data_IF_681586879511
#
_entry.id   IF_681586879511
#
_cell.length_a   1.000
_cell.length_b   1.000
_cell.length_c   1.000
_cell.angle_alpha   90.00
_cell.angle_beta   90.00
_cell.angle_gamma   90.00
#
_symmetry.space_group_name_H-M   'P 1'
#
loop_
_entity.id
_entity.type
_entity.pdbx_description
1 polymer ?
#
# COMPACT_ATOMS: atom_id res chain seq x y z
N UNK A 1 -19.52 16.20 -34.55
CA UNK A 1 -19.36 14.56 -34.78
C UNK A 1 -18.90 13.41 -33.49
N UNK A 2 -20.33 13.47 -33.22
CA UNK A 2 -19.22 12.19 -32.10
C UNK A 2 -18.99 10.87 -32.45
N UNK A 3 -17.92 10.54 -32.31
CA UNK A 3 -17.13 9.40 -32.23
C UNK A 3 -17.51 8.17 -31.35
N UNK A 4 -18.76 7.36 -31.41
CA UNK A 4 -19.24 6.31 -30.33
C UNK A 4 -17.67 5.01 -31.05
N UNK A 5 -16.61 4.36 -29.79
CA UNK A 5 -16.68 3.41 -30.21
C UNK A 5 -16.55 2.90 -29.15
N UNK A 6 -17.18 1.50 -29.26
CA UNK A 6 -17.07 -0.07 -28.73
C UNK A 6 -16.15 -0.71 -28.64
N UNK A 7 -15.99 -1.14 -27.64
CA UNK A 7 -14.68 -1.99 -27.40
C UNK A 7 -14.60 -3.52 -27.66
N UNK A 8 -13.12 -4.00 -28.69
CA UNK A 8 -12.95 -5.31 -28.96
C UNK A 8 -11.72 -5.23 -28.45
N UNK A 9 -10.93 -5.73 -27.72
CA UNK A 9 -9.84 -6.73 -27.46
C UNK A 9 -8.68 -6.25 -27.89
N UNK A 10 -7.40 -5.83 -27.28
CA UNK A 10 -6.19 -6.96 -27.13
C UNK A 10 -5.27 -5.44 -27.67
N UNK A 11 -5.12 -4.41 -27.40
CA UNK A 11 -3.66 -3.57 -27.38
C UNK A 11 -4.38 -2.15 -27.41
N UNK A 12 -4.25 -1.98 -26.24
CA UNK A 12 -4.73 -0.01 -25.08
C UNK A 12 -2.79 0.68 -25.49
N UNK A 13 -3.21 1.20 -26.35
CA UNK A 13 -3.02 2.24 -26.77
C UNK A 13 -3.98 3.68 -26.64
N UNK A 14 -4.12 3.65 -25.43
CA UNK A 14 -5.57 4.88 -25.37
C UNK A 14 -4.50 6.02 -25.85
N UNK A 15 -5.47 6.79 -26.91
CA UNK A 15 -5.25 8.01 -27.31
C UNK A 15 -6.44 9.02 -27.52
N UNK A 16 -5.41 9.97 -26.29
CA UNK A 16 -6.54 11.23 -25.99
C UNK A 16 -6.37 11.99 -26.90
N UNK A 17 -7.75 12.23 -27.44
CA UNK A 17 -7.93 13.66 -28.92
C UNK A 17 -7.87 15.07 -28.24
N UNK A 18 -7.43 15.71 -28.37
CA UNK A 18 -7.68 16.89 -27.62
C UNK A 18 -8.75 17.28 -28.46
N UNK A 19 -9.72 17.36 -27.80
CA UNK A 19 -10.93 18.55 -28.36
C UNK A 19 -10.77 19.76 -28.46
N UNK A 20 -10.29 20.30 -29.78
CA UNK A 20 -10.15 21.83 -29.64
C UNK A 20 -11.42 22.67 -30.53
N UNK A 21 -12.16 23.16 -29.94
CA UNK A 21 -11.71 24.20 -28.49
C UNK A 21 -12.72 23.35 -27.32
N UNK A 22 -11.58 23.45 -26.01
CA UNK A 22 -12.48 22.66 -24.41
C UNK A 22 -13.73 22.96 -24.43
N UNK A 23 -13.91 21.91 -23.88
CA UNK A 23 -15.77 21.17 -23.81
C UNK A 23 -16.06 23.15 -22.58
N UNK A 24 -16.17 23.95 -23.24
CA UNK A 24 -17.39 24.88 -22.34
C UNK A 24 -17.89 24.45 -21.20
N UNK A 25 -18.44 24.73 -20.12
CA UNK A 25 -19.64 24.18 -19.88
C UNK A 25 -20.70 25.17 -19.47
N UNK A 26 -20.11 26.45 -20.04
CA UNK A 26 -21.43 27.64 -20.03
C UNK A 26 -22.52 27.17 -20.99
N UNK A 27 -23.88 27.65 -20.09
CA UNK A 27 -24.84 26.94 -20.89
C UNK A 27 -25.02 25.80 -21.12
N UNK A 28 -24.81 24.85 -20.33
CA UNK A 28 -24.76 23.40 -20.61
C UNK A 28 -25.42 22.78 -19.61
N UNK A 29 -27.08 22.45 -20.48
CA UNK A 29 -27.78 21.76 -19.72
C UNK A 29 -27.83 20.07 -19.60
N UNK A 30 -27.29 19.51 -18.52
CA UNK A 30 -27.45 18.40 -18.50
C UNK A 30 -28.99 17.56 -18.66
N UNK A 31 -29.81 16.41 -18.70
CA UNK A 31 -30.69 15.91 -18.58
C UNK A 31 -30.92 15.87 -16.95
N UNK A 32 -32.17 15.71 -16.26
CA UNK A 32 -32.20 15.82 -14.87
C UNK A 32 -32.26 13.88 -14.81
N UNK A 33 -31.95 13.16 -15.60
CA UNK A 33 -32.15 11.42 -15.59
C UNK A 33 -30.65 11.33 -15.80
N UNK A 34 -29.47 11.76 -15.43
CA UNK A 34 -28.09 11.23 -15.42
C UNK A 34 -28.01 11.14 -14.00
N UNK A 35 -27.42 9.74 -13.36
CA UNK A 35 -26.97 9.48 -12.60
C UNK A 35 -25.31 9.12 -12.50
N UNK A 36 -24.92 9.40 -13.37
CA UNK A 36 -23.03 8.93 -13.25
C UNK A 36 -22.72 10.08 -15.00
N UNK A 37 -21.88 11.03 -14.42
CA UNK A 37 -21.46 11.68 -15.42
C UNK A 37 -20.03 11.84 -15.68
N UNK A 38 -19.18 11.41 -16.64
CA UNK A 38 -17.79 11.12 -17.09
C UNK A 38 -17.80 12.01 -17.87
N UNK A 39 -16.77 13.60 -17.74
CA UNK A 39 -16.29 13.87 -17.82
C UNK A 39 -14.28 13.92 -17.96
N UNK A 40 -14.13 13.15 -17.88
CA UNK A 40 -12.78 12.82 -17.52
C UNK A 40 -11.95 13.19 -18.68
N UNK A 41 -10.52 13.33 -18.99
CA UNK A 41 -9.72 13.81 -20.11
C UNK A 41 -10.90 14.59 -21.32
N UNK A 42 -11.55 15.73 -21.20
CA UNK A 42 -12.75 16.94 -21.15
C UNK A 42 -11.93 17.91 -21.92
N UNK A 43 -11.14 18.30 -21.17
CA UNK A 43 -10.19 19.73 -21.41
C UNK A 43 -10.97 20.66 -20.96
N UNK A 44 -11.43 20.39 -19.79
CA UNK A 44 -12.40 21.28 -19.18
C UNK A 44 -11.72 22.41 -18.48
N UNK A 45 -12.06 23.72 -18.35
CA UNK A 45 -10.67 24.50 -17.97
C UNK A 45 -11.89 25.40 -16.74
N UNK A 46 -12.71 25.05 -16.81
CA UNK A 46 -13.46 26.54 -15.95
C UNK A 46 -15.08 25.46 -15.49
N UNK A 47 -15.51 25.70 -14.03
CA UNK A 47 -17.09 25.00 -13.89
C UNK A 47 -17.19 26.60 -13.73
N UNK A 48 -18.61 27.05 -14.62
CA UNK A 48 -19.38 28.43 -14.20
C UNK A 48 -19.55 28.85 -12.79
N UNK A 49 -20.00 30.16 -12.48
CA UNK A 49 -20.52 30.43 -11.47
C UNK A 49 -22.14 30.01 -11.32
N UNK A 50 -22.49 29.70 -9.96
CA UNK A 50 -23.61 29.07 -9.99
C UNK A 50 -23.81 27.77 -10.30
N UNK A 51 -23.06 27.21 -11.46
CA UNK A 51 -22.88 26.08 -12.02
C UNK A 51 -24.27 24.81 -11.26
N UNK A 52 -25.45 24.41 -11.94
CA UNK A 52 -26.06 23.28 -11.09
C UNK A 52 -26.02 21.82 -11.68
N UNK A 53 -25.31 20.57 -11.06
CA UNK A 53 -25.57 19.82 -11.65
C UNK A 53 -26.50 18.85 -11.15
N UNK A 54 -27.42 18.09 -12.51
CA UNK A 54 -28.22 17.34 -12.34
C UNK A 54 -28.51 16.92 -10.58
N UNK A 55 -29.59 16.94 -10.00
CA UNK A 55 -29.97 16.59 -8.80
C UNK A 55 -29.91 14.89 -8.54
N UNK A 56 -30.31 14.11 -9.58
CA UNK A 56 -30.02 12.73 -9.85
C UNK A 56 -28.59 12.18 -10.04
N UNK A 57 -27.81 13.08 -10.00
CA UNK A 57 -26.32 12.43 -10.28
C UNK A 57 -25.56 12.11 -8.93
N UNK A 58 -25.18 10.64 -9.02
CA UNK A 58 -24.62 10.01 -7.97
C UNK A 58 -22.98 9.63 -7.63
N UNK A 59 -22.45 9.74 -9.46
CA UNK A 59 -21.07 9.85 -9.42
C UNK A 59 -20.83 11.04 -10.89
N UNK A 60 -19.65 11.83 -10.48
CA UNK A 60 -19.40 12.68 -11.07
C UNK A 60 -17.61 12.38 -11.33
N UNK A 61 -17.40 12.34 -12.55
CA UNK A 61 -15.95 12.19 -12.91
C UNK A 61 -15.43 13.60 -13.57
N UNK A 62 -14.42 14.42 -13.27
CA UNK A 62 -14.12 15.82 -13.73
C UNK A 62 -12.46 15.90 -13.40
N UNK A 63 -12.13 14.36 -13.47
CA UNK A 63 -10.43 14.28 -13.23
C UNK A 63 -9.74 14.12 -14.58
N UNK A 64 -8.31 14.34 -14.59
CA UNK A 64 -7.80 14.79 -15.74
C UNK A 64 -8.13 15.87 -16.76
N UNK A 65 -8.49 17.02 -16.21
CA UNK A 65 -8.63 18.60 -17.01
C UNK A 65 -8.07 19.11 -16.59
N UNK A 66 -8.45 20.60 -16.66
CA UNK A 66 -7.51 21.84 -16.90
C UNK A 66 -8.20 23.14 -15.58
N UNK A 67 -8.77 22.06 -14.79
CA UNK A 67 -9.89 22.90 -13.83
C UNK A 67 -8.63 24.08 -13.13
N UNK A 68 -8.33 25.29 -12.89
CA UNK A 68 -8.06 26.29 -11.83
C UNK A 68 -8.43 26.36 -10.54
N UNK A 69 -9.79 26.42 -10.38
CA UNK A 69 -10.64 27.21 -9.33
C UNK A 69 -11.83 25.95 -9.64
N UNK A 70 -12.95 26.18 -8.43
CA UNK A 70 -14.21 25.32 -8.74
C UNK A 70 -14.84 26.75 -7.69
N UNK A 71 -15.80 27.47 -7.81
CA UNK A 71 -16.56 28.75 -7.49
C UNK A 71 -17.41 27.85 -6.20
N UNK A 72 -17.21 28.90 -5.18
CA UNK A 72 -18.26 28.14 -3.94
C UNK A 72 -19.74 28.38 -4.10
N UNK A 73 -20.28 28.89 -5.43
CA UNK A 73 -21.43 29.21 -5.65
C UNK A 73 -21.65 27.85 -6.35
N UNK A 74 -20.77 26.70 -7.07
CA UNK A 74 -21.19 25.77 -7.29
C UNK A 74 -22.50 24.87 -6.56
N UNK A 75 -23.32 24.53 -6.98
CA UNK A 75 -24.51 23.66 -6.22
C UNK A 75 -23.90 21.85 -6.53
N UNK A 76 -23.38 21.56 -6.05
CA UNK A 76 -23.42 20.20 -5.80
C UNK A 76 -24.71 19.41 -5.53
N UNK A 77 -25.08 17.97 -6.04
CA UNK A 77 -26.11 17.29 -5.78
C UNK A 77 -25.74 16.74 -4.61
N UNK A 78 -27.23 16.38 -3.99
CA UNK A 78 -27.17 16.26 -2.67
C UNK A 78 -26.91 14.32 -2.39
N UNK A 79 -27.52 13.68 -3.93
CA UNK A 79 -26.93 12.40 -4.24
C UNK A 79 -25.68 11.99 -4.63
N UNK A 80 -24.96 13.05 -4.25
CA UNK A 80 -23.83 12.33 -5.06
C UNK A 80 -23.00 11.84 -4.15
N UNK A 81 -22.36 10.85 -4.48
CA UNK A 81 -21.72 9.72 -3.53
C UNK A 81 -20.23 9.12 -4.00
N UNK A 82 -19.87 9.81 -4.99
CA UNK A 82 -18.89 9.86 -5.34
C UNK A 82 -18.07 11.38 -6.39
N UNK A 83 -16.99 11.53 -5.70
CA UNK A 83 -17.01 12.62 -6.89
C UNK A 83 -15.15 12.38 -6.97
N UNK A 84 -14.29 12.93 -8.68
CA UNK A 84 -13.13 12.80 -9.03
C UNK A 84 -12.90 13.94 -9.49
N UNK A 85 -12.20 14.81 -8.87
CA UNK A 85 -11.18 15.92 -9.31
C UNK A 85 -9.96 15.69 -9.25
N UNK A 86 -9.06 14.47 -9.24
CA UNK A 86 -7.80 14.49 -9.01
C UNK A 86 -7.14 14.98 -10.63
N UNK A 87 -6.04 15.04 -10.58
CA UNK A 87 -5.17 15.78 -12.12
C UNK A 87 -5.99 16.77 -12.65
N UNK A 88 -6.41 18.31 -11.45
CA UNK A 88 -6.89 19.18 -12.40
C UNK A 88 -5.39 20.28 -11.70
N UNK A 89 -5.57 21.29 -12.29
CA UNK A 89 -4.81 22.32 -11.92
C UNK A 89 -5.58 23.18 -10.38
N UNK A 90 -6.09 22.97 -9.02
CA UNK A 90 -6.37 23.40 -8.27
C UNK A 90 -5.39 23.66 -7.39
N UNK A 91 -5.60 25.48 -7.22
CA UNK A 91 -4.55 25.85 -6.16
C UNK A 91 -5.24 26.18 -5.13
N UNK A 92 -6.37 25.58 -4.40
CA UNK A 92 -7.03 25.16 -3.50
C UNK A 92 -8.23 24.48 -3.62
N UNK A 93 -8.70 23.95 -2.70
CA UNK A 93 -9.88 23.19 -1.77
C UNK A 93 -10.80 23.88 -2.27
N UNK A 94 -11.95 23.18 -3.14
CA UNK A 94 -13.39 23.85 -2.99
C UNK A 94 -13.96 23.30 -1.93
N UNK A 95 -15.31 24.04 -1.71
CA UNK A 95 -16.45 23.76 -1.14
C UNK A 95 -17.09 22.64 -1.86
N UNK A 96 -17.23 21.25 -1.01
CA UNK A 96 -18.00 20.46 -1.71
C UNK A 96 -18.85 20.28 -0.43
N UNK A 97 -20.22 19.72 -1.28
CA UNK A 97 -21.36 19.35 -0.38
C UNK A 97 -21.73 17.94 -0.70
N UNK A 98 -22.06 16.99 0.18
CA UNK A 98 -22.00 15.40 -0.12
C UNK A 98 -20.76 14.90 -0.73
N UNK A 99 -21.42 13.33 -0.66
CA UNK A 99 -19.52 12.74 -1.17
C UNK A 99 -19.65 11.82 -0.22
N UNK A 100 -19.48 10.25 -0.49
CA UNK A 100 -19.05 9.55 0.18
C UNK A 100 -17.88 9.42 -0.56
N UNK A 101 -17.18 9.24 -1.13
CA UNK A 101 -15.95 9.39 -1.74
C UNK A 101 -15.58 10.30 -2.63
N UNK A 102 -14.39 10.47 -2.41
CA UNK A 102 -13.79 11.89 -2.81
C UNK A 102 -12.14 11.26 -2.78
N UNK A 103 -11.99 11.69 -4.42
CA UNK A 103 -10.55 11.77 -5.06
C UNK A 103 -10.20 13.06 -5.10
N UNK A 104 -9.17 13.65 -4.82
CA UNK A 104 -8.34 15.13 -4.59
C UNK A 104 -7.27 14.42 -5.33
N UNK A 105 -6.27 15.63 -6.22
CA UNK A 105 -5.12 15.28 -6.25
C UNK A 105 -4.54 16.78 -7.15
N UNK A 106 -4.24 17.95 -6.34
CA UNK A 106 -3.96 19.33 -7.10
C UNK A 106 -2.72 19.52 -5.74
N UNK A 107 -2.14 20.65 -6.90
CA UNK A 107 -1.01 21.02 -5.99
C UNK A 107 -1.38 22.02 -4.94
N UNK A 108 -1.71 21.51 -3.58
CA UNK A 108 -2.05 22.45 -2.76
C UNK A 108 -0.93 22.70 -1.58
N UNK A 109 0.20 22.26 -1.60
CA UNK A 109 1.24 22.36 -0.25
C UNK A 109 0.66 21.74 0.61
N UNK A 110 -0.49 22.70 1.23
CA UNK A 110 -0.91 22.03 2.60
C UNK A 110 -2.54 22.37 2.19
N UNK A 111 -2.85 21.98 3.46
CA UNK A 111 -4.31 21.98 3.65
C UNK A 111 -4.88 22.83 4.71
N UNK A 112 -5.87 23.57 4.71
CA UNK A 112 -5.69 24.61 5.78
C UNK A 112 -6.94 23.97 7.45
N UNK A 113 -6.01 23.95 8.36
CA UNK A 113 -6.92 22.86 9.48
C UNK A 113 -8.04 23.57 9.55
N UNK A 114 -8.71 24.20 9.55
CA UNK A 114 -10.06 25.00 9.39
C UNK A 114 -11.22 24.35 8.20
N UNK A 115 -10.33 23.91 7.29
CA UNK A 115 -11.42 23.25 5.90
C UNK A 115 -12.26 22.41 6.54
N UNK A 116 -13.35 22.43 6.33
CA UNK A 116 -14.79 22.05 6.17
C UNK A 116 -14.96 20.58 5.03
N UNK A 117 -14.07 19.47 6.16
CA UNK A 117 -14.72 18.67 5.26
C UNK A 117 -16.55 17.52 4.94
N UNK A 118 -16.71 17.48 3.78
CA UNK A 118 -17.72 16.78 3.53
C UNK A 118 -17.62 15.26 4.58
N UNK A 119 -18.49 14.50 4.68
CA UNK A 119 -19.05 13.49 5.17
C UNK A 119 -18.66 12.42 4.48
N UNK A 120 -17.09 11.87 4.21
CA UNK A 120 -16.61 11.42 3.62
C UNK A 120 -16.26 9.94 3.79
N UNK A 121 -16.35 8.69 3.50
CA UNK A 121 -16.00 7.41 4.38
C UNK A 121 -14.70 7.07 3.71
N UNK A 122 -14.37 8.17 2.96
CA UNK A 122 -13.15 7.40 1.51
C UNK A 122 -12.49 8.67 0.91
N UNK A 123 -11.22 8.79 1.21
CA UNK A 123 -10.57 10.09 0.74
C UNK A 123 -9.39 9.58 0.09
N UNK A 124 -9.10 10.09 -0.99
CA UNK A 124 -7.89 9.76 -2.00
C UNK A 124 -6.98 10.97 -2.05
N UNK A 125 -5.90 11.58 -1.60
CA UNK A 125 -5.16 12.67 -2.01
C UNK A 125 -3.90 12.46 -2.58
N UNK A 126 -3.97 12.32 -4.21
CA UNK A 126 -2.93 12.25 -4.86
C UNK A 126 -1.93 13.12 -5.45
N UNK A 127 -0.76 13.06 -5.50
CA UNK A 127 0.00 14.23 -5.77
C UNK A 127 -0.47 15.75 -5.64
N UNK A 128 -0.46 15.83 -4.20
CA UNK A 128 -1.09 17.21 -3.69
C UNK A 128 0.45 18.05 -3.10
N UNK A 129 1.17 17.79 -2.98
CA UNK A 129 2.62 18.44 -3.11
C UNK A 129 2.57 18.65 -1.38
N UNK A 130 1.83 17.99 -1.13
CA UNK A 130 1.92 17.92 0.81
C UNK A 130 3.12 18.07 1.21
N UNK A 131 2.83 19.08 2.22
CA UNK A 131 4.72 19.49 2.61
C UNK A 131 4.43 18.45 3.86
N UNK A 132 3.39 18.65 5.14
CA UNK A 132 2.70 18.14 6.41
C UNK A 132 1.19 17.57 6.11
N UNK A 133 1.07 16.45 6.99
CA UNK A 133 -0.16 15.98 6.95
C UNK A 133 -1.56 17.13 7.21
N UNK A 134 -2.69 16.94 6.86
CA UNK A 134 -4.00 17.66 7.11
C UNK A 134 -3.95 18.03 9.19
N UNK A 135 -4.07 18.89 9.84
CA UNK A 135 -4.56 18.79 11.07
C UNK A 135 -5.76 18.55 11.21
N UNK A 136 -6.54 17.93 10.31
CA UNK A 136 -7.82 17.38 10.59
C UNK A 136 -8.46 16.76 9.50
N UNK A 137 -9.00 15.06 9.48
CA UNK A 137 -9.62 14.64 8.70
C UNK A 137 -10.66 14.78 8.93
N UNK A 138 -12.10 14.11 7.84
CA UNK A 138 -13.39 13.90 7.91
C UNK A 138 -13.27 12.95 8.70
N UNK A 139 -13.99 13.05 10.23
CA UNK A 139 -14.49 12.34 11.49
C UNK A 139 -14.74 10.60 11.15
N UNK A 140 -15.77 10.80 10.38
CA UNK A 140 -16.30 9.34 9.81
C UNK A 140 -15.50 8.42 8.05
N UNK A 141 -14.22 9.10 8.34
CA UNK A 141 -13.42 8.25 7.36
C UNK A 141 -12.66 7.12 7.90
N UNK A 142 -12.86 6.12 6.82
CA UNK A 142 -12.90 4.49 6.81
C UNK A 142 -11.88 4.18 5.93
N UNK A 143 -11.40 4.85 4.82
CA UNK A 143 -10.32 4.64 4.22
C UNK A 143 -9.72 6.17 3.74
N UNK A 144 -8.61 5.68 3.85
CA UNK A 144 -7.08 7.20 3.76
C UNK A 144 -6.37 6.48 2.64
N UNK A 145 -6.46 7.29 1.54
CA UNK A 145 -5.01 7.06 0.81
C UNK A 145 -4.34 8.18 0.30
N UNK A 146 -2.94 8.45 0.58
CA UNK A 146 -2.42 9.57 0.39
C UNK A 146 -1.01 8.94 -0.27
N UNK A 147 -0.59 9.82 -1.59
CA UNK A 147 -0.21 9.38 -2.46
C UNK A 147 0.70 10.09 -3.31
N UNK A 148 1.72 9.88 -3.63
CA UNK A 148 2.78 10.28 -4.32
C UNK A 148 2.99 11.75 -3.92
N UNK A 149 2.87 12.29 -2.21
CA UNK A 149 3.61 13.65 -1.34
C UNK A 149 4.85 13.47 -1.50
N UNK A 150 5.89 13.19 -2.23
CA UNK A 150 7.01 13.30 -1.70
C UNK A 150 7.95 13.94 -1.04
N UNK A 151 7.21 15.39 -0.40
CA UNK A 151 7.54 16.17 0.15
C UNK A 151 7.16 16.39 1.66
N UNK A 152 5.46 14.99 1.93
CA UNK A 152 5.20 15.20 2.83
C UNK A 152 6.48 14.68 4.09
N UNK A 153 7.19 13.79 3.52
CA UNK A 153 8.26 13.46 4.45
C UNK A 153 8.12 12.62 5.96
N UNK A 154 6.96 12.76 6.78
CA UNK A 154 6.63 12.83 7.94
C UNK A 154 5.40 11.65 7.87
N UNK A 155 5.55 10.79 8.79
CA UNK A 155 4.14 9.67 9.29
C UNK A 155 3.08 10.63 9.84
N UNK A 156 1.76 10.46 9.97
CA UNK A 156 1.09 11.50 10.42
C UNK A 156 0.88 10.96 11.52
N UNK A 157 0.20 11.88 12.98
CA UNK A 157 0.20 11.40 14.46
C UNK A 157 -0.97 11.38 14.81
N UNK A 158 -1.40 10.87 15.72
CA UNK A 158 -2.31 9.52 16.52
C UNK A 158 -3.64 11.04 16.23
N UNK A 159 -3.64 11.85 16.47
CA UNK A 159 -4.50 13.33 16.48
C UNK A 159 -5.29 13.55 15.11
N UNK A 160 -4.18 13.08 14.18
CA UNK A 160 -4.85 13.42 12.55
C UNK A 160 -5.56 12.70 11.78
N UNK A 161 -5.47 11.56 12.14
CA UNK A 161 -6.19 10.38 11.79
C UNK A 161 -7.79 10.30 12.66
N UNK A 162 -8.51 9.58 11.67
CA UNK A 162 -9.86 9.47 13.29
C UNK A 162 -10.13 7.97 13.29
N UNK A 163 -10.86 7.71 14.40
CA UNK A 163 -10.70 6.83 15.27
C UNK A 163 -11.75 5.34 14.44
N UNK A 164 -12.31 6.03 13.61
CA UNK A 164 -12.91 5.20 11.82
C UNK A 164 -12.30 4.48 10.87
N UNK A 165 -11.04 5.13 11.53
CA UNK A 165 -10.12 4.43 10.16
C UNK A 165 -9.79 2.94 9.90
N UNK A 166 -9.63 2.55 8.90
CA UNK A 166 -9.68 0.36 8.64
C UNK A 166 -8.50 0.71 7.28
N UNK A 167 -8.66 1.46 7.14
CA UNK A 167 -7.57 1.40 6.07
C UNK A 167 -6.48 2.55 5.31
N UNK A 168 -5.23 2.68 5.86
CA UNK A 168 -4.27 3.35 5.69
C UNK A 168 -3.08 3.51 4.58
N UNK A 169 -3.30 3.98 3.53
CA UNK A 169 -2.29 3.79 2.11
C UNK A 169 -1.36 4.97 1.93
N UNK A 170 0.03 4.61 2.44
CA UNK A 170 0.88 6.04 2.42
C UNK A 170 1.67 5.42 1.50
N UNK A 171 1.60 5.99 -0.11
CA UNK A 171 2.51 5.46 -1.16
C UNK A 171 3.30 6.65 -1.45
N UNK A 172 4.65 6.40 -1.42
CA UNK A 172 5.70 7.73 -2.60
C UNK A 172 5.46 8.86 -1.90
N UNK A 173 5.44 8.62 0.03
CA UNK A 173 5.19 9.87 0.62
C UNK A 173 6.18 10.60 1.13
N UNK A 174 7.46 9.87 0.59
CA UNK A 174 9.26 10.44 1.76
C UNK A 174 9.12 10.20 2.89
N UNK A 175 7.90 9.39 3.38
CA UNK A 175 8.18 9.19 5.17
C UNK A 175 9.63 8.35 5.26
N UNK A 176 10.31 9.07 6.68
CA UNK A 176 11.64 7.97 6.77
C UNK A 176 11.54 7.11 8.35
N UNK A 177 10.20 7.23 9.02
CA UNK A 177 9.88 6.74 10.02
C UNK A 177 8.74 6.57 10.73
N UNK A 178 8.46 5.27 11.59
CA UNK A 178 6.55 5.31 11.99
C UNK A 178 7.14 5.46 13.38
N UNK A 179 6.27 6.33 14.13
CA UNK A 179 6.17 6.89 15.13
C UNK A 179 6.05 5.68 16.37
N UNK A 180 5.78 5.13 17.04
CA UNK A 180 5.64 4.21 18.34
C UNK A 180 4.45 4.03 19.11
N UNK A 181 3.53 5.28 18.80
CA UNK A 181 2.65 5.47 19.97
C UNK A 181 1.42 5.53 18.81
N UNK A 182 1.30 4.95 17.48
CA UNK A 182 0.10 4.86 16.67
C UNK A 182 -1.24 3.72 17.02
N UNK A 183 -1.78 4.20 17.47
CA UNK A 183 -2.94 3.31 18.08
C UNK A 183 -4.57 3.81 17.67
N UNK A 184 -5.09 3.43 16.76
CA UNK A 184 -5.81 3.36 15.78
C UNK A 184 -7.00 2.40 15.98
N UNK A 185 -7.62 2.46 16.98
CA UNK A 185 -8.71 1.28 16.86
C UNK A 185 -9.57 0.17 16.01
N UNK A 186 -9.06 0.57 14.70
CA UNK A 186 -9.87 -0.44 13.88
C UNK A 186 -9.41 -0.18 12.56
N UNK A 187 -7.53 0.30 12.90
CA UNK A 187 -7.02 0.02 11.13
C UNK A 187 -6.33 -1.66 10.98
N UNK A 188 -7.17 -1.82 9.87
CA UNK A 188 -6.75 -3.38 9.73
C UNK A 188 -5.42 -3.12 8.56
N UNK A 189 -5.67 -1.98 7.85
CA UNK A 189 -4.56 -2.20 7.02
C UNK A 189 -3.30 -1.22 6.84
N UNK A 190 -2.67 -1.28 6.75
CA UNK A 190 -1.27 -0.13 6.69
C UNK A 190 -0.70 -0.36 5.54
N UNK A 191 -0.86 0.44 4.27
CA UNK A 191 0.87 0.50 3.28
C UNK A 191 1.56 1.70 3.10
N UNK A 192 2.77 1.50 3.45
CA UNK A 192 3.80 2.81 3.95
C UNK A 192 4.78 1.94 2.19
N UNK A 193 4.55 1.60 0.86
CA UNK A 193 5.18 1.25 -0.09
C UNK A 193 5.97 2.75 -0.85
N UNK A 194 6.81 2.28 -1.25
CA UNK A 194 7.77 3.47 -1.78
C UNK A 194 8.53 4.34 -1.07
N UNK A 195 8.41 4.67 0.23
CA UNK A 195 8.86 5.80 1.01
C UNK A 195 10.47 5.29 1.69
N UNK A 196 10.81 6.10 2.75
CA UNK A 196 12.52 5.99 2.60
C UNK A 196 12.71 5.36 4.30
N UNK A 197 11.52 4.68 4.79
CA UNK A 197 11.46 3.57 6.07
C UNK A 197 13.31 3.18 5.71
N UNK A 198 13.80 3.54 7.07
CA UNK A 198 15.15 2.22 7.20
C UNK A 198 14.98 1.81 8.21
N UNK A 199 13.81 1.34 9.30
CA UNK A 199 13.91 0.25 10.14
C UNK A 199 11.84 0.41 10.53
N UNK A 200 11.81 -0.76 10.86
CA UNK A 200 10.63 -0.83 11.67
C UNK A 200 10.49 -0.75 13.15
N UNK A 201 9.40 0.04 13.64
CA UNK A 201 9.82 0.20 15.62
C UNK A 201 9.22 -1.15 16.01
N UNK A 202 10.00 -1.09 17.29
CA UNK A 202 10.05 -2.22 17.85
C UNK A 202 8.49 -2.59 18.55
N UNK A 203 8.26 -1.36 19.16
CA UNK A 203 7.31 -0.97 19.76
C UNK A 203 6.28 -0.48 18.96
N UNK A 204 5.36 -1.05 18.73
CA UNK A 204 3.68 0.23 17.95
C UNK A 204 3.02 -0.38 18.53
N UNK A 205 2.07 0.57 19.18
CA UNK A 205 0.74 0.57 19.96
C UNK A 205 -0.05 0.19 19.21
N UNK A 206 0.15 -0.70 18.36
CA UNK A 206 -1.27 -0.89 17.45
C UNK A 206 -1.84 -1.97 18.18
N UNK A 207 -2.89 -1.75 17.42
CA UNK A 207 -4.43 -2.54 17.80
C UNK A 207 -4.36 -3.98 17.32
N UNK A 208 -4.80 -4.88 17.97
CA UNK A 208 -5.11 -6.38 18.09
C UNK A 208 -5.68 -6.84 16.43
N UNK A 209 -6.00 -5.48 15.67
CA UNK A 209 -6.96 -5.24 14.49
C UNK A 209 -6.12 -5.24 13.52
N UNK A 210 -4.93 -4.82 13.65
CA UNK A 210 -3.86 -4.85 11.86
C UNK A 210 -3.58 -5.99 11.78
N UNK A 211 -4.33 -6.11 10.42
CA UNK A 211 -3.88 -7.94 10.32
C UNK A 211 -2.70 -8.00 8.76
N UNK A 212 -2.82 -6.41 7.75
CA UNK A 212 -2.29 -6.17 6.76
C UNK A 212 -1.47 -5.26 7.23
N UNK A 213 0.39 -5.38 6.56
CA UNK A 213 1.31 -4.47 6.56
C UNK A 213 2.05 -4.98 5.40
N UNK A 214 2.07 -3.51 4.30
CA UNK A 214 3.21 -3.15 3.24
C UNK A 214 3.94 -2.29 3.56
N UNK A 215 4.94 -2.73 3.52
CA UNK A 215 6.61 -1.48 3.52
C UNK A 215 7.30 -2.42 2.44
N UNK A 216 6.96 -2.52 1.22
CA UNK A 216 8.18 -2.74 -0.13
C UNK A 216 8.54 -1.78 -0.88
N UNK A 217 9.15 -1.85 -1.07
CA UNK A 217 10.07 -0.05 -1.53
C UNK A 217 10.40 0.47 -0.93
N UNK A 218 11.06 0.25 0.14
CA UNK A 218 11.63 0.92 1.33
C UNK A 218 13.50 0.96 1.36
N UNK A 219 13.90 1.35 2.33
CA UNK A 219 15.70 0.98 3.05
C UNK A 219 15.62 0.55 4.17
N UNK A 220 14.50 -0.42 4.10
CA UNK A 220 14.48 -1.30 5.98
C UNK A 220 16.17 -2.40 5.72
N UNK A 221 16.91 -1.96 6.90
CA UNK A 221 17.95 -2.97 6.81
C UNK A 221 18.41 -3.72 8.00
N UNK A 222 17.02 -3.95 9.07
CA UNK A 222 17.12 -5.08 9.42
C UNK A 222 15.30 -5.51 10.60
N UNK A 223 15.15 -6.71 10.62
CA UNK A 223 14.05 -6.54 11.73
C UNK A 223 13.82 -5.96 12.87
N UNK A 224 13.16 -5.21 13.72
CA UNK A 224 12.74 -4.84 14.84
C UNK A 224 13.05 -6.33 15.87
N UNK A 225 13.59 -5.81 16.75
CA UNK A 225 14.28 -7.57 17.50
C UNK A 225 13.05 -7.70 18.58
N UNK A 226 12.48 -8.40 18.73
CA UNK A 226 11.30 -9.26 20.01
C UNK A 226 10.00 -8.11 19.78
N UNK A 227 9.55 -8.10 18.51
CA UNK A 227 8.46 -6.64 18.16
C UNK A 227 7.33 -7.78 18.07
N UNK A 228 6.41 -8.26 18.91
CA UNK A 228 5.44 -9.15 19.13
C UNK A 228 4.23 -8.78 18.61
N UNK A 229 4.16 -7.65 18.00
CA UNK A 229 2.93 -7.30 17.08
C UNK A 229 2.81 -7.34 15.75
N UNK A 230 4.16 -8.07 15.33
CA UNK A 230 4.68 -8.50 14.20
C UNK A 230 3.73 -10.19 14.28
N UNK A 231 3.79 -10.75 14.87
CA UNK A 231 2.97 -12.07 14.96
C UNK A 231 1.34 -11.69 14.99
N UNK A 232 1.17 -10.63 15.17
CA UNK A 232 -0.51 -10.38 15.14
C UNK A 232 -0.97 -10.17 13.64
N UNK A 233 -0.08 -9.87 12.56
CA UNK A 233 -0.09 -9.83 11.55
C UNK A 233 -0.66 -11.18 10.53
N UNK A 234 -1.69 -10.75 9.68
CA UNK A 234 -1.96 -12.32 9.01
C UNK A 234 -1.14 -11.55 7.67
N UNK A 235 -0.95 -11.07 6.96
CA UNK A 235 0.52 -10.74 5.86
C UNK A 235 1.21 -9.58 5.88
N UNK A 236 2.21 -9.82 5.77
CA UNK A 236 3.66 -8.30 5.83
C UNK A 236 4.16 -8.70 4.80
N UNK A 237 4.09 -7.41 3.66
CA UNK A 237 5.00 -7.43 2.76
C UNK A 237 6.45 -6.57 2.84
N UNK A 238 7.61 -7.17 2.88
CA UNK A 238 8.63 -5.98 2.87
C UNK A 238 9.58 -6.20 1.82
N UNK A 239 8.71 -6.73 0.51
CA UNK A 239 9.46 -6.40 -1.15
C UNK A 239 10.50 -5.65 -1.50
N UNK A 240 11.87 -5.80 -1.89
CA UNK A 240 12.71 -4.37 -2.50
C UNK A 240 13.22 -3.53 -1.12
N UNK A 241 13.92 -4.22 -0.33
CA UNK A 241 14.44 -3.74 1.05
C UNK A 241 15.96 -3.60 1.29
N UNK A 242 16.52 -3.90 2.65
CA UNK A 242 18.08 -3.90 2.53
C UNK A 242 18.27 -5.28 3.68
N UNK A 243 17.53 -5.72 4.19
CA UNK A 243 17.45 -6.71 4.61
C UNK A 243 18.66 -7.92 4.57
N UNK A 244 19.30 -7.87 5.27
CA UNK A 244 20.08 -9.58 5.39
C UNK A 244 20.48 -10.29 6.13
N UNK A 245 19.66 -10.43 7.09
CA UNK A 245 19.94 -11.60 8.43
C UNK A 245 18.41 -11.15 9.10
N UNK A 246 17.42 -12.67 8.75
CA UNK A 246 16.56 -13.20 9.05
C UNK A 246 16.40 -12.76 10.78
N UNK A 247 14.97 -11.92 11.20
CA UNK A 247 14.82 -11.50 12.76
C UNK A 247 15.25 -13.27 13.31
N UNK A 248 15.47 -12.70 14.49
CA UNK A 248 16.18 -13.68 15.78
C UNK A 248 14.94 -13.36 16.85
N UNK A 249 14.24 -14.12 17.02
CA UNK A 249 13.31 -14.08 18.02
C UNK A 249 12.26 -13.09 18.32
N UNK A 250 11.70 -13.06 16.67
CA UNK A 250 10.81 -12.48 16.46
C UNK A 250 10.01 -13.33 15.66
N UNK A 251 8.43 -13.54 16.24
CA UNK A 251 7.49 -14.71 15.48
C UNK A 251 7.04 -13.84 14.74
N UNK A 252 6.73 -14.49 13.10
CA UNK A 252 6.52 -13.91 12.10
C UNK A 252 4.63 -14.31 11.64
N UNK A 253 4.44 -13.89 11.17
CA UNK A 253 2.64 -14.00 10.74
C UNK A 253 2.63 -15.10 10.26
N UNK A 254 2.01 -15.92 10.30
CA UNK A 254 1.50 -17.55 10.00
C UNK A 254 0.68 -17.26 8.45
N UNK A 255 0.12 -16.55 7.86
CA UNK A 255 -0.05 -16.43 6.27
C UNK A 255 0.48 -16.07 5.32
N UNK A 256 0.45 -14.51 5.35
CA UNK A 256 1.34 -14.81 3.83
C UNK A 256 2.56 -13.58 4.42
N UNK A 257 3.54 -13.79 3.76
CA UNK A 257 4.76 -13.20 4.16
C UNK A 257 6.23 -13.41 2.53
N UNK A 258 6.12 -11.70 2.50
CA UNK A 258 7.04 -11.60 1.02
C UNK A 258 8.28 -10.49 1.64
N UNK A 259 9.72 -11.24 1.55
CA UNK A 259 10.93 -10.36 1.78
C UNK A 259 11.69 -9.98 0.18
N UNK A 260 10.74 -10.34 -0.73
CA UNK A 260 11.87 -10.46 -2.07
C UNK A 260 12.48 -9.43 -2.00
N UNK A 261 13.37 -9.61 -3.06
CA UNK A 261 14.27 -8.33 -3.42
C UNK A 261 15.04 -7.77 -2.27
N UNK A 262 15.45 -8.60 -1.33
CA UNK A 262 16.20 -8.23 0.16
C UNK A 262 17.48 -8.82 -0.09
N UNK A 263 18.89 -8.42 0.24
CA UNK A 263 19.96 -9.49 0.41
C UNK A 263 20.23 -9.69 1.12
N UNK A 264 18.97 -11.05 1.42
CA UNK A 264 19.25 -11.65 2.15
C UNK A 264 20.42 -12.62 2.80
N UNK A 265 21.85 -13.14 3.47
CA UNK A 265 22.84 -13.90 3.51
C UNK A 265 22.44 -14.51 4.57
N UNK A 266 21.54 -14.53 5.85
CA UNK A 266 21.76 -15.61 6.47
C UNK A 266 20.08 -16.27 6.99
N UNK A 267 20.00 -17.15 6.70
CA UNK A 267 18.61 -18.02 7.61
C UNK A 267 18.81 -18.07 8.84
N UNK A 268 19.74 -17.71 9.46
CA UNK A 268 20.51 -19.07 10.82
C UNK A 268 19.33 -18.78 12.20
N UNK A 269 18.38 -17.71 12.14
CA UNK A 269 17.05 -17.09 13.46
C UNK A 269 15.55 -17.15 12.87
N UNK A 270 15.48 -17.83 11.83
CA UNK A 270 14.20 -17.69 11.46
C UNK A 270 13.35 -18.71 12.71
N UNK A 271 11.93 -18.23 13.50
CA UNK A 271 11.82 -18.56 13.99
C UNK A 271 10.26 -18.78 13.74
N UNK A 272 9.53 -19.94 13.67
CA UNK A 272 7.71 -19.81 12.82
C UNK A 272 6.93 -20.31 14.21
N UNK A 273 6.17 -20.12 14.39
CA UNK A 273 5.49 -20.88 15.43
C UNK A 273 3.92 -20.87 15.50
N UNK A 274 3.74 -22.11 14.92
CA UNK A 274 1.62 -22.42 15.47
C UNK A 274 0.49 -22.33 14.01
N UNK A 275 0.25 -22.74 13.31
CA UNK A 275 -1.09 -22.76 12.64
C UNK A 275 -1.03 -23.83 11.30
N UNK A 276 -2.25 -24.17 11.16
CA UNK A 276 -2.25 -26.18 10.48
C UNK A 276 -2.82 -25.48 9.09
N UNK A 277 -2.74 -24.15 8.04
CA UNK A 277 -2.86 -23.87 7.10
C UNK A 277 -1.89 -23.20 6.23
N UNK A 278 -1.80 -23.63 4.76
CA UNK A 278 -0.67 -23.27 4.15
C UNK A 278 -0.52 -21.39 3.32
N UNK A 279 0.94 -21.25 4.04
CA UNK A 279 1.57 -19.96 3.62
C UNK A 279 2.04 -19.98 2.32
N UNK A 280 1.89 -18.14 1.67
CA UNK A 280 2.61 -18.84 0.60
C UNK A 280 3.91 -17.41 0.25
N UNK A 281 4.71 -17.96 0.06
CA UNK A 281 5.86 -17.18 0.14
C UNK A 281 5.89 -16.53 -1.06
N UNK A 282 5.70 -15.30 -1.27
CA UNK A 282 5.87 -14.62 -3.00
C UNK A 282 6.73 -13.90 -3.40
N UNK A 283 7.67 -14.33 -4.64
CA UNK A 283 8.45 -13.47 -5.02
C UNK A 283 10.34 -12.81 -4.56
N UNK A 284 10.88 -13.15 -5.06
CA UNK A 284 12.66 -12.65 -4.86
C UNK A 284 13.45 -12.41 -6.28
N UNK A 285 14.39 -11.72 -5.71
CA UNK A 285 15.69 -11.16 -7.13
C UNK A 285 16.72 -10.84 -6.14
N UNK A 286 18.10 -10.75 -6.96
CA UNK A 286 18.87 -12.14 -7.60
C UNK A 286 20.09 -11.04 -7.70
N UNK A 287 20.86 -10.87 -6.51
CA UNK A 287 22.14 -10.28 -6.01
C UNK A 287 23.82 -10.94 -5.65
N UNK A 288 23.02 -12.30 -4.73
CA UNK A 288 23.91 -13.60 -3.92
C UNK A 288 22.77 -14.75 -4.26
N UNK A 289 23.43 -16.03 -4.94
CA UNK A 289 22.47 -16.79 -5.10
C UNK A 289 22.95 -18.39 -4.72
N UNK A 290 24.07 -18.02 -3.59
CA UNK A 290 24.84 -19.21 -3.18
C UNK A 290 24.39 -19.42 -1.55
N UNK A 291 23.84 -20.13 -0.86
CA UNK A 291 23.40 -20.20 0.67
C UNK A 291 24.60 -20.95 0.89
N UNK A 292 25.29 -20.89 1.94
CA UNK A 292 26.67 -21.55 2.22
C UNK A 292 26.19 -22.60 3.54
N UNK A 293 25.45 -22.17 4.23
CA UNK A 293 24.55 -23.35 5.43
C UNK A 293 23.38 -22.48 5.75
N UNK A 294 22.07 -23.43 5.53
CA UNK A 294 21.13 -23.25 5.96
C UNK A 294 21.01 -24.35 7.27
N UNK A 295 20.36 -23.77 8.65
CA UNK A 295 20.19 -24.84 9.70
C UNK A 295 18.95 -24.81 10.01
N UNK A 296 17.96 -25.30 10.16
CA UNK A 296 16.50 -25.42 10.83
C UNK A 296 15.87 -26.72 11.82
N UNK A 297 15.34 -26.24 12.81
CA UNK A 297 15.04 -27.76 13.58
C UNK A 297 14.16 -28.56 12.24
N UNK A 298 13.47 -29.76 12.95
CA UNK A 298 12.98 -30.17 12.06
C UNK A 298 11.22 -29.48 12.12
N UNK A 299 10.84 -28.91 13.10
CA UNK A 299 9.69 -28.86 12.95
C UNK A 299 9.46 -27.28 12.28
N UNK A 300 10.56 -26.40 12.11
CA UNK A 300 10.99 -25.41 11.41
C UNK A 300 11.11 -25.61 9.54
N UNK A 301 11.78 -26.46 9.10
CA UNK A 301 11.89 -27.26 7.98
C UNK A 301 10.34 -27.36 7.44
N UNK A 302 9.63 -28.41 8.31
CA UNK A 302 8.15 -29.16 7.78
C UNK A 302 7.31 -27.78 7.95
N UNK A 303 7.31 -26.89 8.75
CA UNK A 303 6.47 -25.81 8.20
C UNK A 303 6.99 -24.87 7.30
N UNK A 304 8.29 -24.43 6.78
CA UNK A 304 9.12 -24.04 5.70
C UNK A 304 8.48 -24.63 4.62
N UNK A 305 8.62 -26.45 4.17
CA UNK A 305 8.17 -27.22 3.32
C UNK A 305 7.07 -27.08 2.81
N UNK A 306 6.11 -26.91 4.03
CA UNK A 306 4.39 -26.56 3.55
C UNK A 306 3.57 -25.41 3.34
N UNK A 307 4.69 -24.65 3.56
CA UNK A 307 4.74 -23.19 3.06
C UNK A 307 5.00 -22.70 1.73
N UNK A 308 5.92 -23.80 0.72
CA UNK A 308 6.47 -23.30 -0.23
C UNK A 308 6.19 -24.70 -1.26
N UNK A 309 5.07 -25.38 -1.01
CA UNK A 309 4.90 -27.30 -1.96
C UNK A 309 4.54 -26.45 -3.27
N UNK A 310 4.67 -25.36 -4.00
CA UNK A 310 4.14 -25.34 -5.44
C UNK A 310 4.68 -24.98 -6.14
N UNK A 311 6.02 -25.34 -6.07
CA UNK A 311 7.66 -25.61 -7.14
C UNK A 311 8.05 -24.28 -7.62
N UNK A 312 7.29 -23.47 -6.97
CA UNK A 312 7.25 -21.37 -7.58
C UNK A 312 7.72 -21.10 -6.45
N UNK A 313 7.76 -20.97 -5.54
CA UNK A 313 7.49 -20.35 -4.01
C UNK A 313 9.20 -19.64 -3.86
N UNK A 314 10.62 -20.60 -4.42
CA UNK A 314 12.06 -20.49 -3.93
C UNK A 314 12.88 -19.90 -5.11
N UNK A 315 13.34 -18.89 -5.41
CA UNK A 315 14.21 -17.99 -6.60
C UNK A 315 14.93 -19.42 -7.36
N UNK A 316 14.70 -19.17 -8.87
CA UNK A 316 14.80 -20.55 -9.36
C UNK A 316 16.84 -20.72 -9.52
N UNK A 317 17.47 -19.32 -9.20
CA UNK A 317 18.84 -18.91 -9.40
C UNK A 317 19.85 -18.87 -7.77
N UNK A 318 18.97 -19.31 -6.80
CA UNK A 318 19.05 -19.71 -5.61
C UNK A 318 19.98 -21.41 -5.81
N UNK A 319 20.99 -21.50 -4.75
CA UNK A 319 22.03 -22.72 -5.03
C UNK A 319 22.22 -22.75 -3.51
N UNK A 320 22.45 -23.98 -3.39
CA UNK A 320 22.93 -24.26 -1.76
C UNK A 320 24.59 -24.75 -2.16
N UNK A 321 25.59 -24.51 -1.64
CA UNK A 321 27.25 -25.08 -1.30
C UNK A 321 26.61 -26.54 -0.88
N UNK A 322 26.24 -27.28 -1.63
CA UNK A 322 26.46 -28.35 -1.34
C UNK A 322 27.41 -28.72 -0.25
N UNK A 323 28.40 -29.10 -0.58
CA UNK A 323 29.97 -29.54 0.43
C UNK A 323 29.66 -29.15 1.80
N UNK A 324 29.71 -28.04 1.39
CA UNK A 324 29.50 -27.30 2.65
C UNK A 324 28.10 -27.07 4.09
N UNK A 325 26.97 -27.44 3.11
CA UNK A 325 25.89 -28.14 3.63
C UNK A 325 26.00 -29.47 4.35
N UNK A 326 26.75 -30.24 3.69
CA UNK A 326 26.96 -31.72 3.97
C UNK A 326 27.61 -31.57 5.52
N UNK A 327 28.78 -30.60 5.26
CA UNK A 327 30.06 -30.73 6.11
C UNK A 327 29.19 -30.36 7.48
N UNK A 328 28.20 -29.40 7.88
CA UNK A 328 27.33 -28.64 8.53
C UNK A 328 26.48 -29.34 9.33
N UNK A 329 25.79 -30.28 8.56
CA UNK A 329 24.51 -31.21 9.03
C UNK A 329 25.35 -31.97 9.76
N UNK A 330 26.43 -33.11 8.93
CA UNK A 330 27.14 -33.66 9.69
C UNK A 330 27.89 -33.23 11.18
N UNK A 331 28.12 -32.45 11.14
CA UNK A 331 28.61 -31.41 12.67
C UNK A 331 27.65 -31.83 13.67
N UNK A 332 25.90 -31.15 13.24
CA UNK A 332 24.98 -31.40 14.27
C UNK A 332 23.97 -32.70 14.09
N UNK A 333 24.31 -33.68 13.48
CA UNK A 333 23.64 -34.88 13.66
C UNK A 333 22.95 -34.89 12.88
N UNK A 334 22.41 -34.06 11.63
CA UNK A 334 21.13 -33.52 11.11
C UNK A 334 21.00 -34.33 9.77
N UNK A 335 19.96 -33.97 8.78
CA UNK A 335 19.97 -34.07 7.73
C UNK A 335 19.71 -33.25 6.77
N UNK A 336 20.47 -33.07 5.81
CA UNK A 336 20.26 -32.53 4.67
C UNK A 336 18.39 -32.91 4.16
N UNK A 337 18.31 -31.56 3.75
CA UNK A 337 16.72 -31.94 3.46
C UNK A 337 16.88 -31.12 1.77
N UNK A 338 16.16 -31.23 1.20
CA UNK A 338 15.71 -30.20 -0.23
C UNK A 338 13.98 -29.44 -0.14
N UNK A 339 14.25 -28.35 -0.54
CA UNK A 339 13.27 -27.29 0.04
C UNK A 339 12.76 -27.12 -1.43
N UNK A 340 13.83 -27.05 -2.61
CA UNK A 340 13.84 -26.61 -3.89
C UNK A 340 14.90 -27.62 -4.81
N UNK A 341 14.57 -27.99 -5.75
CA UNK A 341 15.64 -28.61 -6.05
C UNK A 341 17.10 -27.86 -6.52
N UNK A 342 17.47 -26.94 -6.36
CA UNK A 342 18.63 -26.27 -5.96
C UNK A 342 19.17 -25.42 -4.89
N UNK A 343 18.16 -25.58 -3.61
CA UNK A 343 17.89 -25.51 -2.41
C UNK A 343 17.55 -26.81 -1.59
N UNK A 344 18.94 -26.71 -0.84
CA UNK A 344 18.81 -27.96 0.77
C UNK A 344 19.15 -26.96 1.29
N UNK A 345 18.51 -27.59 2.65
CA UNK A 345 18.93 -26.76 4.27
C UNK A 345 19.52 -28.65 5.04
N UNK A 346 20.07 -28.01 6.14
CA UNK A 346 20.14 -28.49 6.99
C UNK A 346 19.60 -28.93 8.26
N UNK A 347 19.02 -30.20 8.77
CA UNK A 347 17.70 -30.07 9.45
C UNK A 347 18.45 -30.73 10.73
N UNK A 348 18.53 -30.18 11.87
CA UNK A 348 19.45 -30.49 12.91
C UNK A 348 17.96 -31.75 14.08
N UNK A 349 18.91 -32.34 14.11
CA UNK A 349 18.49 -33.47 15.78
C UNK A 349 18.20 -32.64 17.03
N UNK A 350 17.29 -31.91 17.23
CA UNK A 350 16.79 -31.59 18.81
C UNK A 350 17.17 -31.60 20.10
N UNK A 351 18.67 -32.61 19.86
CA UNK A 351 19.40 -32.76 20.97
C UNK A 351 20.50 -31.83 20.85
N UNK A 352 20.70 -30.77 19.74
CA UNK A 352 22.11 -30.05 20.11
C UNK A 352 21.58 -28.55 20.01
N UNK A 353 20.41 -27.86 19.59
CA UNK A 353 20.18 -26.73 19.14
C UNK A 353 19.86 -25.99 20.58
N UNK A 354 20.70 -25.98 21.57
CA UNK A 354 20.81 -25.01 23.01
C UNK A 354 21.49 -23.71 23.13
#
# INVERSE_FOLDING_TARGET
>A
MVGVQTNVNGNSSIKYFKFQPPLPLDDVVFPDTITTLQLRDKYVQAIPDGFTWPSTLKGLDVSFNELTSIPDSVVWPTALTSLRLNNNNLSMLPRIQGSSILYFGCVLGSIPGDYQWPDVTRLEINQASLTAFPASLPPALETLHVIDNPTLGTFPTREQIPDSIQVLWLENDGISDIPTDIAWPNLARLTLTRNHLTSLPKDVATTEVLVYLDVGDNNISSFPQYATWIQGLDELYMPRNQVKDMPGGVLLPTNSINFGANPVSALQHFDLCNDPDPFELKSYDARSTILDSIVLTADNFDQLVRATHDGESWPRNWKTNQTNMELVCASLNGNVNALDPDVTVCVADDQDAS
#
